data_IF_324900829378
#
_entry.id   IF_324900829378
#
_cell.length_a   1.000
_cell.length_b   1.000
_cell.length_c   1.000
_cell.angle_alpha   90.00
_cell.angle_beta   90.00
_cell.angle_gamma   90.00
#
_symmetry.space_group_name_H-M   'P 1'
#
loop_
_entity.id
_entity.type
_entity.pdbx_description
1 polymer ?
#
# COMPACT_ATOMS: atom_id res chain seq x y z
N UNK A 1 8.78 -0.18 -2.21
CA UNK A 1 7.77 0.21 -2.41
C UNK A 1 8.36 1.81 -2.16
N UNK A 2 7.77 2.96 -2.83
CA UNK A 2 8.22 4.34 -3.01
C UNK A 2 6.95 5.28 -2.59
N UNK A 3 7.12 6.01 -1.70
CA UNK A 3 5.69 6.76 -1.28
C UNK A 3 6.46 8.16 -1.39
N UNK A 4 5.57 9.31 -1.84
CA UNK A 4 6.18 10.49 -2.19
C UNK A 4 4.50 11.50 -1.86
N UNK A 5 4.72 12.84 -2.12
CA UNK A 5 3.09 13.19 -1.53
C UNK A 5 2.20 13.41 -1.92
N UNK A 6 1.91 12.27 -3.02
CA UNK A 6 0.81 12.42 -4.14
C UNK A 6 0.57 11.20 -4.16
N UNK A 7 1.26 10.26 -3.69
CA UNK A 7 0.73 8.71 -4.02
C UNK A 7 2.14 7.24 -3.67
N UNK A 8 1.16 6.22 -3.17
CA UNK A 8 2.02 5.36 -3.03
C UNK A 8 2.15 4.45 -4.57
N UNK A 9 3.74 3.73 -4.78
CA UNK A 9 3.73 3.46 -5.51
C UNK A 9 4.62 2.22 -5.40
N UNK A 10 3.87 1.04 -5.86
CA UNK A 10 4.71 -0.54 -5.90
C UNK A 10 5.30 -0.39 -7.56
N UNK A 11 6.71 -1.57 -7.29
CA UNK A 11 7.28 -1.53 -8.18
C UNK A 11 7.53 -3.21 -7.68
N UNK A 12 7.60 -3.98 -9.25
CA UNK A 12 8.18 -5.30 -9.04
C UNK A 12 9.32 -4.96 -10.29
N UNK A 13 9.78 -6.14 -10.26
CA UNK A 13 11.37 -6.23 -10.99
C UNK A 13 11.57 -4.71 -11.64
N UNK A 14 11.42 -3.42 -10.83
CA UNK A 14 11.37 -1.85 -11.64
C UNK A 14 10.65 -1.66 -12.49
N UNK A 15 10.03 -2.30 -12.57
CA UNK A 15 8.58 -2.30 -13.34
C UNK A 15 7.58 -1.19 -12.49
N UNK A 16 6.23 -0.07 -12.96
CA UNK A 16 5.29 0.13 -12.09
C UNK A 16 4.21 -1.05 -11.85
N UNK A 17 3.76 -1.53 -10.93
CA UNK A 17 2.97 -2.69 -10.77
C UNK A 17 1.76 -2.14 -10.52
N UNK A 18 1.42 -1.22 -9.29
CA UNK A 18 0.55 -0.37 -8.64
C UNK A 18 0.57 0.90 -8.31
N UNK A 19 -0.49 1.81 -8.18
CA UNK A 19 -0.08 3.27 -7.64
C UNK A 19 -1.60 3.69 -7.35
N UNK A 20 -1.05 3.90 -5.41
CA UNK A 20 -2.43 4.31 -4.88
C UNK A 20 -2.60 6.02 -4.79
N UNK A 21 -3.19 6.77 -5.31
CA UNK A 21 -3.11 7.89 -4.63
C UNK A 21 -3.43 8.73 -3.03
N UNK A 22 -2.14 8.70 -2.74
CA UNK A 22 -2.80 9.53 -0.64
C UNK A 22 -4.18 9.48 -0.26
N UNK A 23 -4.82 10.13 -1.34
CA UNK A 23 -6.53 11.02 -1.57
C UNK A 23 -6.80 9.79 -0.95
N UNK A 24 -6.98 8.82 -1.36
CA UNK A 24 -7.59 7.49 -1.03
C UNK A 24 -7.12 6.39 -0.49
N UNK A 25 -6.52 6.31 0.44
CA UNK A 25 -5.50 5.90 1.58
C UNK A 25 -6.43 6.14 2.67
N UNK A 26 -6.96 5.59 3.44
CA UNK A 26 -7.55 5.41 4.49
C UNK A 26 -6.74 5.94 6.30
N UNK A 27 -6.02 4.35 5.93
CA UNK A 27 -5.76 4.14 7.15
C UNK A 27 -4.04 3.20 6.67
N UNK A 28 -3.06 3.56 7.10
CA UNK A 28 -1.89 2.88 7.28
C UNK A 28 -1.35 2.29 8.48
N UNK A 29 -0.71 1.31 9.00
CA UNK A 29 -0.11 0.74 10.02
C UNK A 29 1.22 -0.50 9.74
N UNK A 30 2.34 0.00 10.24
CA UNK A 30 2.99 -0.99 10.43
C UNK A 30 2.29 -2.35 11.71
N UNK A 31 2.79 -3.41 11.23
CA UNK A 31 2.58 -4.72 11.72
C UNK A 31 4.26 -5.47 12.37
N UNK A 32 4.61 -5.06 13.68
CA UNK A 32 5.79 -5.05 13.73
C UNK A 32 6.31 -7.13 13.70
N UNK A 33 5.59 -7.29 14.76
CA UNK A 33 5.04 -8.56 14.71
C UNK A 33 5.03 -9.91 13.62
N UNK A 34 5.41 -9.35 12.69
CA UNK A 34 5.18 -9.95 11.55
C UNK A 34 5.44 -9.58 10.61
N UNK A 35 6.55 -8.47 10.74
CA UNK A 35 7.42 -7.58 9.62
C UNK A 35 6.25 -6.98 8.64
N UNK A 36 5.06 -6.70 8.73
CA UNK A 36 4.80 -6.34 7.58
C UNK A 36 4.29 -4.83 8.04
N UNK A 37 3.66 -4.20 6.74
CA UNK A 37 2.95 -2.90 6.39
C UNK A 37 1.73 -3.18 5.96
N UNK A 38 0.83 -3.09 6.53
CA UNK A 38 -0.46 -2.74 5.44
C UNK A 38 -1.27 -1.08 5.40
N UNK A 39 -2.04 -1.53 4.58
CA UNK A 39 -2.61 -0.29 4.07
C UNK A 39 -4.21 -0.36 3.74
N UNK A 40 -5.27 0.53 4.37
CA UNK A 40 -6.31 0.54 3.70
C UNK A 40 -6.68 1.38 2.81
N UNK A 41 -7.35 1.10 1.69
CA UNK A 41 -7.75 2.36 0.48
C UNK A 41 -9.02 2.09 -0.14
N UNK A 42 -9.78 3.19 -0.30
CA UNK A 42 -11.23 3.22 -1.09
C UNK A 42 -10.63 2.58 -2.43
N UNK A 43 -12.07 2.46 -3.13
CA UNK A 43 -11.99 1.77 -4.42
C UNK A 43 -10.91 2.84 -5.29
N UNK A 44 -10.13 2.19 -6.04
CA UNK A 44 -9.34 3.42 -7.18
C UNK A 44 -9.67 2.77 -8.49
N UNK A 45 -10.51 1.86 -9.15
CA UNK A 45 -11.32 1.59 -10.45
C UNK A 45 -12.46 2.05 -10.29
N UNK A 46 -13.50 1.51 -11.49
CA UNK A 46 -14.27 2.04 -11.61
C UNK A 46 -15.61 1.11 -10.33
N UNK A 47 -15.39 1.00 -9.21
CA UNK A 47 -16.16 0.35 -8.52
C UNK A 47 -16.83 1.11 -7.26
N UNK A 48 -17.72 0.82 -6.89
CA UNK A 48 -18.67 2.07 -5.67
C UNK A 48 -17.43 2.27 -4.69
N UNK A 49 -17.69 3.49 -4.43
CA UNK A 49 -17.30 4.15 -3.56
C UNK A 49 -16.58 3.78 -2.16
N UNK A 50 -17.83 3.16 -1.53
CA UNK A 50 -18.15 2.39 -0.45
C UNK A 50 -16.85 0.84 -0.23
N UNK A 51 -16.67 0.64 -1.45
CA UNK A 51 -15.65 -0.51 -1.27
C UNK A 51 -14.64 0.32 -0.87
N UNK A 52 -13.53 -1.29 0.68
CA UNK A 52 -12.15 -0.95 0.97
C UNK A 52 -11.85 -2.31 0.47
N UNK A 53 -10.34 -1.18 0.25
CA UNK A 53 -9.80 -2.86 0.55
C UNK A 53 -8.48 -2.34 1.24
N UNK A 54 -7.72 -3.66 1.67
CA UNK A 54 -6.50 -3.98 2.54
C UNK A 54 -5.52 -4.65 1.82
N UNK A 55 -4.12 -4.06 1.97
CA UNK A 55 -2.85 -4.33 1.19
C UNK A 55 -1.79 -4.67 2.40
N UNK A 56 -1.45 -5.84 2.59
CA UNK A 56 -0.05 -6.11 3.11
C UNK A 56 0.81 -6.56 1.98
N UNK A 57 2.25 -5.57 2.17
CA UNK A 57 3.19 -5.72 2.17
C UNK A 57 4.30 -6.39 3.37
N UNK A 58 5.20 -7.21 2.64
CA UNK A 58 5.95 -7.97 3.42
C UNK A 58 7.58 -6.96 3.31
N UNK A 59 7.88 -6.70 4.84
CA UNK A 59 8.65 -5.44 4.78
C UNK A 59 9.81 -6.69 5.07
N UNK A 60 11.13 -6.51 4.51
CA UNK A 60 12.23 -7.27 4.33
C UNK A 60 12.40 -7.54 6.16
N UNK A 61 13.07 -8.76 6.04
CA UNK A 61 13.54 -8.76 7.95
C UNK A 61 14.47 -7.92 8.10
N UNK A 62 14.36 -6.82 8.60
CA UNK A 62 16.47 -6.67 9.12
C UNK A 62 17.06 -7.75 9.47
N UNK A 63 17.61 -8.56 8.20
CA UNK A 63 18.46 -9.74 9.06
C UNK A 63 19.68 -9.36 9.92
N UNK A 64 19.42 -9.55 10.95
CA UNK A 64 20.78 -9.31 11.86
C UNK A 64 21.66 -10.30 11.91
#
# INVERSE_FOLDING_TARGET
>A
MIINRHSVKIYKSKELFMAYPLKKITYCTAVPKMSLFAMVTRAILDQPDDVVYCHSFGLPSAEH
#
